data_IF_702866731352
#
_entry.id   IF_702866731352
#
_cell.length_a   1.000
_cell.length_b   1.000
_cell.length_c   1.000
_cell.angle_alpha   90.00
_cell.angle_beta   90.00
_cell.angle_gamma   90.00
#
_symmetry.space_group_name_H-M   'P 1'
#
loop_
_entity.id
_entity.type
_entity.pdbx_description
1 polymer ?
#
# COMPACT_ATOMS: atom_id res chain seq x y z
N UNK A 1 4.87 10.63 -17.27
CA UNK A 1 3.98 10.24 -15.81
C UNK A 1 4.07 10.63 -14.63
N UNK A 2 3.10 11.18 -14.52
CA UNK A 2 3.23 11.80 -12.56
C UNK A 2 3.52 10.46 -11.65
N UNK A 3 4.78 10.70 -11.02
CA UNK A 3 4.97 9.11 -10.26
C UNK A 3 4.30 9.48 -8.59
N UNK A 4 3.04 8.35 -8.79
CA UNK A 4 1.86 8.82 -6.73
C UNK A 4 3.25 9.04 -5.99
N UNK A 5 3.35 9.61 -5.22
CA UNK A 5 4.16 9.35 -3.67
C UNK A 5 3.61 8.35 -3.35
N UNK A 6 5.28 7.69 -2.62
CA UNK A 6 4.47 6.46 -1.76
C UNK A 6 3.82 5.78 -1.16
N UNK A 7 3.65 7.13 -0.07
CA UNK A 7 2.75 7.18 0.88
C UNK A 7 1.25 7.09 0.40
N UNK A 8 0.74 7.18 -1.09
CA UNK A 8 -0.56 7.34 -1.74
C UNK A 8 -0.41 5.83 -1.69
N UNK A 9 -0.10 4.78 -2.55
CA UNK A 9 0.23 3.70 -2.27
C UNK A 9 0.12 2.59 -1.44
N UNK A 10 1.34 3.13 -0.51
CA UNK A 10 1.26 2.22 0.94
C UNK A 10 -0.08 2.26 1.93
N UNK A 11 -0.78 3.39 1.68
CA UNK A 11 -2.40 4.27 2.08
C UNK A 11 -3.42 3.23 1.35
N UNK A 12 -3.33 3.11 0.96
CA UNK A 12 -4.32 2.00 -0.32
C UNK A 12 -4.13 0.96 -0.14
N UNK A 13 -3.25 0.27 0.37
CA UNK A 13 -2.50 -0.98 0.29
C UNK A 13 -3.21 -1.36 1.43
N UNK A 14 -3.34 -0.44 2.47
CA UNK A 14 -3.16 -0.46 4.05
C UNK A 14 -4.40 -0.67 4.37
N UNK A 15 -5.64 0.50 3.83
CA UNK A 15 -6.94 0.62 3.45
C UNK A 15 -7.81 -1.25 2.96
N UNK A 16 -7.21 -1.70 1.93
CA UNK A 16 -7.28 -3.11 2.03
C UNK A 16 -7.15 -4.06 2.36
N UNK A 17 -5.75 -4.10 3.22
CA UNK A 17 -5.43 -5.12 4.24
C UNK A 17 -6.74 -4.95 5.07
N UNK A 18 -7.01 -3.49 5.59
CA UNK A 18 -7.84 -3.88 7.18
C UNK A 18 -9.55 -4.02 6.52
N UNK A 19 -9.75 -3.86 5.58
CA UNK A 19 -10.75 -3.98 5.08
C UNK A 19 -11.06 -5.18 4.20
N UNK A 20 -9.43 -5.99 4.25
CA UNK A 20 -9.74 -7.74 3.33
C UNK A 20 -10.29 -8.01 2.78
N UNK A 21 -11.61 -8.66 3.80
CA UNK A 21 -12.89 -9.89 3.52
C UNK A 21 -13.83 -8.78 2.32
N UNK A 22 -13.91 -7.99 2.59
CA UNK A 22 -15.47 -6.73 1.99
C UNK A 22 -14.54 -6.73 0.42
N UNK A 23 -13.19 -5.68 0.66
CA UNK A 23 -12.46 -5.65 -0.56
C UNK A 23 -12.46 -6.86 -1.41
N UNK A 24 -12.07 -8.39 -0.51
CA UNK A 24 -11.44 -9.43 -2.00
C UNK A 24 -12.61 -10.06 -2.15
N UNK A 25 -13.74 -10.22 -1.49
CA UNK A 25 -14.87 -10.35 -1.57
C UNK A 25 -15.67 -9.90 -2.98
N UNK A 26 -16.45 -8.42 -2.74
CA UNK A 26 -16.82 -7.96 -3.20
C UNK A 26 -16.18 -7.77 -4.98
N UNK A 27 -14.90 -8.14 -5.58
CA UNK A 27 -14.23 -8.11 -6.54
C UNK A 27 -14.19 -9.40 -7.14
N UNK A 28 -14.41 -10.65 -6.34
CA UNK A 28 -14.36 -12.05 -6.40
C UNK A 28 -15.65 -12.17 -7.28
N UNK A 29 -16.59 -11.66 -6.39
CA UNK A 29 -18.33 -11.25 -7.15
C UNK A 29 -18.19 -10.55 -8.30
N UNK A 30 -17.85 -9.54 -8.72
CA UNK A 30 -17.79 -9.04 -9.57
C UNK A 30 -16.99 -9.51 -10.55
N UNK A 31 -16.03 -9.55 -10.76
CA UNK A 31 -14.93 -9.67 -12.32
C UNK A 31 -14.70 -11.20 -11.97
N UNK A 32 -14.82 -11.59 -11.30
CA UNK A 32 -14.39 -13.42 -10.97
C UNK A 32 -12.80 -13.63 -11.10
N UNK A 33 -12.22 -12.59 -10.66
CA UNK A 33 -10.34 -12.51 -10.18
C UNK A 33 -9.87 -12.16 -9.12
N UNK A 34 -9.01 -13.06 -9.33
CA UNK A 34 -8.22 -12.40 -7.63
C UNK A 34 -7.76 -10.93 -7.89
N UNK A 35 -7.93 -9.93 -6.78
CA UNK A 35 -7.27 -8.85 -7.53
C UNK A 35 -5.70 -8.67 -7.33
N UNK A 36 -5.14 -9.67 -6.51
CA UNK A 36 -3.47 -9.74 -6.58
C UNK A 36 -2.83 -10.15 -7.42
N UNK A 37 -3.99 -10.94 -9.07
CA UNK A 37 -3.24 -10.86 -9.92
C UNK A 37 -3.04 -9.91 -10.97
N UNK A 38 -3.43 -8.25 -10.82
CA UNK A 38 -3.30 -6.88 -11.22
C UNK A 38 -1.70 -7.02 -10.86
N UNK A 39 -1.50 -6.19 -11.93
CA UNK A 39 -0.23 -5.05 -11.68
C UNK A 39 -0.55 -4.45 -10.56
N UNK A 40 0.88 -3.40 -9.99
CA UNK A 40 0.38 -2.43 -8.59
C UNK A 40 -0.23 -1.69 -9.00
N UNK A 41 -0.25 -0.89 -9.91
CA UNK A 41 -0.74 0.01 -10.67
C UNK A 41 -2.41 0.02 -10.57
N UNK A 42 -2.84 -1.21 -11.26
CA UNK A 42 -4.31 -1.63 -11.57
C UNK A 42 -4.84 -2.00 -10.09
N UNK A 43 -4.24 -2.60 -9.18
CA UNK A 43 -4.55 -2.85 -8.42
C UNK A 43 -5.02 -1.35 -7.29
N UNK A 44 -3.83 -0.71 -6.90
CA UNK A 44 -4.42 0.36 -6.66
C UNK A 44 -5.34 1.44 -6.84
N UNK A 45 -5.56 1.79 -8.29
CA UNK A 45 -6.82 1.84 -8.85
C UNK A 45 -7.96 1.55 -8.72
N UNK A 46 -8.07 -0.17 -8.17
CA UNK A 46 -9.33 -0.49 -8.22
C UNK A 46 -9.42 -0.43 -6.67
N UNK A 47 -8.51 -0.82 -5.86
CA UNK A 47 -8.79 -0.47 -4.03
C UNK A 47 -9.11 1.54 -4.20
N UNK A 48 -8.99 2.15 -4.80
CA UNK A 48 -9.71 3.35 -4.73
C UNK A 48 -10.93 3.14 -4.84
N UNK A 49 -10.98 2.73 -6.15
CA UNK A 49 -12.49 2.87 -7.07
C UNK A 49 -13.78 2.13 -6.25
N UNK A 50 -13.31 1.01 -5.46
CA UNK A 50 -13.99 0.05 -4.27
C UNK A 50 -14.04 1.08 -3.29
N UNK A 51 -13.61 1.63 -2.61
CA UNK A 51 -13.54 2.18 -1.67
C UNK A 51 -14.35 3.46 -1.71
N UNK A 52 -14.42 4.17 -2.82
CA UNK A 52 -15.00 5.41 -3.04
C UNK A 52 -15.96 5.41 -3.99
N UNK A 53 -16.54 4.38 -4.07
CA UNK A 53 -17.45 3.90 -5.21
C UNK A 53 -19.12 4.31 -4.90
N UNK A 54 -19.26 3.82 -3.73
CA UNK A 54 -20.57 4.50 -2.95
C UNK A 54 -20.56 5.30 -2.29
N UNK A 55 -19.50 6.25 -1.70
CA UNK A 55 -19.38 7.37 -1.28
C UNK A 55 -19.45 8.60 -1.47
N UNK A 56 -20.58 9.64 -1.36
CA UNK A 56 -20.48 10.55 -1.72
C UNK A 56 -19.40 11.25 -2.02
N UNK A 57 -19.88 12.82 -2.64
CA UNK A 57 -18.55 13.71 -3.33
C UNK A 57 -18.02 14.34 -2.21
N UNK A 58 -18.38 14.89 -1.20
CA UNK A 58 -17.90 15.31 0.32
C UNK A 58 -16.85 14.33 0.78
N UNK A 59 -17.14 12.95 1.10
CA UNK A 59 -16.54 11.97 1.48
C UNK A 59 -15.13 11.78 0.68
N UNK A 60 -15.59 11.67 -0.75
CA UNK A 60 -14.36 11.12 -2.01
C UNK A 60 -13.43 12.17 -1.38
N UNK A 61 -13.86 13.96 -1.64
CA UNK A 61 -12.60 15.28 -1.42
C UNK A 61 -12.06 14.75 0.04
N UNK A 62 -12.88 14.63 1.31
CA UNK A 62 -11.90 14.17 2.11
C UNK A 62 -11.08 13.59 2.44
N UNK A 63 -11.40 11.94 1.83
CA UNK A 63 -10.35 10.97 1.08
C UNK A 63 -9.15 11.40 0.54
N UNK A 64 -9.56 11.96 -0.88
CA UNK A 64 -8.23 12.49 -1.53
C UNK A 64 -7.39 13.56 -0.75
N UNK A 65 -8.33 14.36 0.00
CA UNK A 65 -7.29 15.30 0.71
C UNK A 65 -6.31 14.28 1.50
N UNK A 66 -6.89 13.33 2.28
CA UNK A 66 -6.46 12.53 3.21
C UNK A 66 -5.16 11.91 2.42
N UNK A 67 -5.38 11.19 1.20
CA UNK A 67 -4.44 10.39 0.24
C UNK A 67 -3.35 11.19 -0.05
N UNK A 68 -3.45 12.49 -0.19
CA UNK A 68 -2.23 13.39 -0.69
C UNK A 68 -1.29 13.83 0.72
N UNK A 69 -2.04 14.02 1.42
CA UNK A 69 -1.39 14.78 2.86
C UNK A 69 -0.24 13.62 3.07
N UNK A 70 0.89 13.76 2.93
CA UNK A 70 2.38 13.36 3.75
C UNK A 70 1.87 12.53 4.78
N UNK A 71 2.41 11.18 5.37
CA UNK A 71 2.63 10.79 6.70
C UNK A 71 3.15 12.36 7.36
N UNK A 72 2.91 12.10 8.87
CA UNK A 72 3.81 12.98 9.51
C UNK A 72 5.02 12.45 10.21
N UNK A 73 6.65 13.03 9.93
CA UNK A 73 7.42 13.09 10.31
C UNK A 73 7.83 11.83 10.78
N UNK A 74 6.93 11.98 12.01
CA UNK A 74 7.21 11.00 12.78
C UNK A 74 6.84 9.11 12.47
N UNK A 75 6.46 8.95 11.36
CA UNK A 75 6.34 7.57 10.66
C UNK A 75 7.78 7.30 9.84
N UNK A 76 8.55 8.43 9.92
CA UNK A 76 10.07 8.32 8.53
C UNK A 76 10.95 8.69 10.14
N UNK A 77 11.01 8.47 10.82
CA UNK A 77 11.83 8.50 11.99
C UNK A 77 12.68 8.70 10.51
N UNK A 78 13.77 8.87 10.18
CA UNK A 78 15.37 9.17 9.64
C UNK A 78 15.84 7.89 10.69
N UNK A 79 15.77 7.01 9.89
CA UNK A 79 16.38 5.34 10.54
C UNK A 79 17.78 5.91 9.46
N UNK A 80 19.02 6.42 10.19
CA UNK A 80 20.00 6.68 10.11
C UNK A 80 20.24 5.25 9.08
N UNK A 81 20.91 6.14 7.98
CA UNK A 81 21.16 5.26 7.08
C UNK A 81 21.67 4.28 7.24
N UNK A 82 21.76 2.64 7.29
CA UNK A 82 22.44 1.53 7.77
C UNK A 82 23.82 2.01 7.14
N UNK A 83 24.80 2.11 8.20
CA UNK A 83 26.24 2.18 8.05
C UNK A 83 26.34 0.76 6.77
N UNK A 84 27.53 0.86 6.45
CA UNK A 84 28.09 -0.23 5.73
C UNK A 84 28.29 -1.72 6.29
N UNK A 85 28.81 -1.38 7.52
CA UNK A 85 28.83 -2.67 8.36
C UNK A 85 27.45 -2.98 8.74
N UNK A 86 26.61 -2.12 8.98
CA UNK A 86 25.31 -2.86 9.65
C UNK A 86 24.31 -3.42 7.82
N UNK A 87 24.48 -2.55 7.32
CA UNK A 87 24.32 -3.64 6.12
C UNK A 87 25.13 -4.70 5.79
N UNK A 88 25.94 -5.32 5.97
CA UNK A 88 26.94 -6.32 5.25
C UNK A 88 26.68 -7.66 6.52
N UNK A 89 26.14 -7.20 7.66
CA UNK A 89 25.62 -7.80 8.68
C UNK A 89 24.17 -8.11 8.17
N UNK A 90 23.40 -7.62 8.04
CA UNK A 90 22.04 -8.06 7.66
C UNK A 90 21.84 -8.84 6.99
N UNK A 91 22.66 -8.69 5.15
CA UNK A 91 22.91 -9.40 4.53
C UNK A 91 23.35 -10.97 5.03
N UNK A 92 24.18 -10.75 5.77
CA UNK A 92 24.62 -12.15 6.24
C UNK A 92 23.97 -12.81 7.62
N UNK A 93 22.73 -12.38 8.03
CA UNK A 93 21.90 -12.77 8.51
C UNK A 93 21.00 -13.52 7.77
N UNK A 94 20.59 -12.49 7.04
CA UNK A 94 19.49 -13.20 6.05
C UNK A 94 20.06 -14.04 5.27
N UNK A 95 21.41 -14.62 4.51
CA UNK A 95 21.82 -15.65 3.94
C UNK A 95 21.81 -16.83 4.54
N UNK A 96 22.63 -16.63 6.36
CA UNK A 96 22.34 -17.39 7.18
C UNK A 96 21.07 -17.79 7.51
N UNK A 97 19.71 -17.30 7.74
CA UNK A 97 18.92 -17.89 8.00
C UNK A 97 17.81 -18.65 6.93
N UNK A 98 18.71 -18.83 5.40
CA UNK A 98 17.90 -19.17 4.64
C UNK A 98 19.04 -21.09 4.21
N UNK A 99 19.49 -21.25 5.46
CA UNK A 99 20.57 -22.68 5.25
C UNK A 99 19.53 -23.53 6.58
N UNK A 100 19.48 -24.32 5.82
CA UNK A 100 18.38 -25.47 6.49
C UNK A 100 19.33 -26.18 7.91
#
# INVERSE_FOLDING_TARGET
MVRLPYWVGWRLIHLAVAHWSAFHGRMLLATGRDPLELPLPSLLNLIYAWWVGDAPDNEVAKFDASLQTPPAAADLDERDEWSDDETDDSFARALDAQTP
#
